data_IF_285590498590
#
_entry.id   IF_285590498590
#
_cell.length_a   1.000
_cell.length_b   1.000
_cell.length_c   1.000
_cell.angle_alpha   90.00
_cell.angle_beta   90.00
_cell.angle_gamma   90.00
#
_symmetry.space_group_name_H-M   'P 1'
#
loop_
_entity.id
_entity.type
_entity.pdbx_description
1 polymer ?
#
# COMPACT_ATOMS: atom_id res chain seq x y z
N UNK A 1 -1.53 10.01 22.16
CA UNK A 1 -2.75 9.29 22.03
C UNK A 1 -2.93 8.74 20.49
N UNK A 2 -3.76 7.79 20.23
CA UNK A 2 -4.06 7.47 18.68
C UNK A 2 -4.90 7.74 18.02
N UNK A 3 -4.79 8.32 16.69
CA UNK A 3 -5.42 9.00 15.43
C UNK A 3 -5.35 8.27 14.71
N UNK A 4 -6.35 8.31 13.89
CA UNK A 4 -6.87 7.48 12.84
C UNK A 4 -5.50 8.47 11.63
N UNK A 5 -4.96 7.74 10.64
CA UNK A 5 -4.15 8.09 9.58
C UNK A 5 -5.22 9.22 8.87
N UNK A 6 -4.90 10.76 8.27
CA UNK A 6 -5.78 11.62 7.62
C UNK A 6 -5.57 11.18 6.13
N UNK A 7 -4.18 11.40 5.95
CA UNK A 7 -3.26 11.26 4.38
C UNK A 7 -3.19 9.39 4.05
N UNK A 8 -3.75 8.60 3.66
CA UNK A 8 -3.25 7.26 3.26
C UNK A 8 -2.13 7.20 3.09
N UNK A 9 -1.20 5.96 3.15
CA UNK A 9 0.07 5.82 2.89
C UNK A 9 0.91 6.46 3.54
N UNK A 10 0.41 7.70 4.02
CA UNK A 10 1.86 8.75 4.70
C UNK A 10 0.94 9.45 6.26
N UNK A 11 1.53 8.06 7.09
CA UNK A 11 1.40 8.85 8.53
C UNK A 11 2.57 9.98 8.87
N UNK A 12 2.27 10.85 9.43
CA UNK A 12 2.49 12.19 10.32
C UNK A 12 3.36 11.31 11.33
N UNK A 13 2.71 10.73 11.94
CA UNK A 13 3.30 10.31 13.49
C UNK A 13 3.63 8.45 13.51
N UNK A 14 4.02 8.18 14.28
CA UNK A 14 4.52 6.71 13.85
C UNK A 14 3.14 5.89 14.14
N UNK A 15 3.24 4.69 12.97
CA UNK A 15 1.82 3.75 12.78
C UNK A 15 1.90 2.90 14.18
N UNK A 16 0.76 3.09 14.70
CA UNK A 16 0.15 2.09 15.50
C UNK A 16 -0.71 0.93 15.37
N UNK A 17 -1.47 0.75 14.57
CA UNK A 17 -1.97 0.02 13.51
C UNK A 17 -1.47 -0.09 11.94
N UNK A 18 -1.44 -1.54 11.61
CA UNK A 18 -1.62 -1.67 9.96
C UNK A 18 -2.12 -2.95 9.93
N UNK A 19 -2.89 -2.55 8.35
CA UNK A 19 -2.61 -4.07 7.55
C UNK A 19 -2.31 -4.64 7.06
N UNK A 20 -1.90 -6.02 7.13
CA UNK A 20 -0.74 -7.11 6.25
C UNK A 20 -1.42 -8.05 5.93
N UNK A 21 -0.65 -9.15 5.24
CA UNK A 21 -0.94 -9.92 4.05
C UNK A 21 -1.25 -11.05 5.34
N UNK A 22 -1.97 -11.69 5.52
CA UNK A 22 -2.36 -13.00 6.50
C UNK A 22 -0.99 -14.10 6.67
N UNK A 23 -0.35 -13.79 5.39
CA UNK A 23 0.66 -15.05 5.28
C UNK A 23 1.97 -13.95 5.90
N UNK A 24 2.24 -13.07 6.04
CA UNK A 24 2.98 -12.20 6.11
C UNK A 24 4.10 -13.03 7.62
N UNK A 25 5.27 -13.53 7.69
CA UNK A 25 6.35 -14.01 8.10
C UNK A 25 6.44 -13.95 9.41
N UNK A 26 7.32 -14.83 10.31
CA UNK A 26 6.58 -14.80 12.18
C UNK A 26 7.63 -13.38 12.30
N UNK A 27 9.04 -13.30 11.63
CA UNK A 27 10.13 -12.72 11.91
C UNK A 27 9.79 -11.26 11.47
N UNK A 28 9.04 -11.20 10.50
CA UNK A 28 8.45 -9.49 10.10
C UNK A 28 7.86 -9.18 10.84
N UNK A 29 6.84 -10.01 11.76
CA UNK A 29 5.43 -9.75 12.43
C UNK A 29 6.24 -9.69 13.79
N UNK A 30 7.04 -10.12 14.55
CA UNK A 30 7.79 -9.52 15.37
C UNK A 30 8.04 -8.41 15.60
N UNK A 31 9.12 -8.11 13.88
CA UNK A 31 9.70 -6.88 13.61
C UNK A 31 8.83 -5.88 13.92
N UNK A 32 7.76 -5.53 13.72
CA UNK A 32 6.40 -4.18 13.44
C UNK A 32 5.90 -4.50 15.08
N UNK A 33 5.50 -5.66 15.45
CA UNK A 33 5.20 -6.03 17.01
C UNK A 33 6.06 -5.19 18.24
N UNK A 34 7.37 -5.55 18.21
CA UNK A 34 8.31 -4.78 18.93
C UNK A 34 8.52 -2.62 18.27
N UNK A 35 8.00 -2.35 17.23
CA UNK A 35 8.06 -1.65 16.94
C UNK A 35 6.49 -0.44 17.71
N UNK A 36 6.00 -1.42 18.58
CA UNK A 36 4.14 -1.11 19.00
C UNK A 36 3.31 -1.12 18.14
N UNK A 37 3.23 -1.57 16.59
CA UNK A 37 2.30 -1.46 16.00
C UNK A 37 1.69 -2.65 15.75
N UNK A 38 0.26 -2.84 16.15
CA UNK A 38 -0.55 -3.56 15.91
C UNK A 38 -0.78 -4.23 14.59
N UNK A 39 -1.23 -5.47 14.55
CA UNK A 39 -1.49 -5.68 12.96
C UNK A 39 -2.94 -6.35 12.83
N UNK A 40 -3.62 -6.07 12.17
CA UNK A 40 -4.77 -6.84 10.97
C UNK A 40 -4.58 -7.67 9.86
N UNK A 41 -4.38 -8.85 9.83
CA UNK A 41 -4.08 -9.80 9.16
C UNK A 41 -4.92 -10.14 8.08
N UNK A 42 -5.10 -9.77 6.75
CA UNK A 42 -5.87 -10.29 5.93
C UNK A 42 -6.16 -11.79 6.03
N UNK A 43 -7.14 -12.37 5.58
CA UNK A 43 -7.68 -13.75 5.46
C UNK A 43 -7.36 -14.24 3.63
N UNK A 44 -7.33 -15.37 3.48
CA UNK A 44 -6.87 -15.82 2.01
C UNK A 44 -8.61 -15.31 0.99
N UNK A 45 -8.76 -14.77 0.49
CA UNK A 45 -10.15 -14.47 -0.31
C UNK A 45 -9.98 -15.49 -1.56
N UNK A 46 -11.23 -15.95 -1.73
CA UNK A 46 -11.72 -17.37 -2.43
C UNK A 46 -11.76 -16.68 -4.21
N UNK A 47 -10.92 -17.37 -4.56
CA UNK A 47 -11.34 -16.46 -6.35
C UNK A 47 -10.11 -16.19 -6.84
N UNK A 48 -9.75 -15.57 -5.92
CA UNK A 48 -8.54 -14.29 -6.30
C UNK A 48 -6.74 -15.25 -7.08
N UNK A 49 -6.12 -15.39 -7.21
CA UNK A 49 -4.80 -16.03 -7.60
C UNK A 49 -3.96 -16.25 -6.33
N UNK A 50 -3.38 -17.18 -6.39
CA UNK A 50 -2.79 -17.84 -4.64
C UNK A 50 -2.17 -16.56 -4.59
N UNK A 51 -0.91 -16.08 -5.51
CA UNK A 51 -0.32 -14.99 -5.26
C UNK A 51 -0.71 -13.52 -4.69
N UNK A 52 -1.65 -13.27 -4.85
CA UNK A 52 -2.07 -12.10 -4.24
C UNK A 52 -3.71 -12.45 -3.50
N UNK A 53 -4.03 -13.52 -3.11
CA UNK A 53 -5.22 -13.91 -2.42
C UNK A 53 -5.43 -13.51 -1.00
N UNK A 54 -4.16 -13.00 -0.60
CA UNK A 54 -4.00 -12.37 1.22
C UNK A 54 -3.69 -10.93 1.20
N UNK A 55 -3.62 -10.17 -0.43
CA UNK A 55 -2.94 -8.82 -0.50
C UNK A 55 -4.03 -7.72 0.30
N UNK A 56 -3.34 -7.12 0.90
CA UNK A 56 -4.39 -5.88 1.72
C UNK A 56 -5.01 -5.20 0.46
N UNK A 57 -3.76 -4.51 -0.05
CA UNK A 57 -4.61 -3.69 -1.21
C UNK A 57 -5.31 -3.99 -2.76
N UNK A 58 -5.57 -5.34 -2.48
CA UNK A 58 -6.15 -5.74 -3.05
C UNK A 58 -8.26 -5.84 -2.85
N UNK A 59 -8.02 -6.00 -1.25
CA UNK A 59 -9.45 -6.49 -0.41
C UNK A 59 -9.88 -4.89 -0.41
N UNK A 60 -9.04 -4.05 0.03
CA UNK A 60 -9.35 -3.02 0.57
C UNK A 60 -8.65 -1.91 0.73
N UNK A 61 -9.04 -0.20 0.19
CA UNK A 61 -8.96 0.96 0.43
C UNK A 61 -9.44 2.18 1.48
N UNK A 62 -8.26 2.37 2.35
CA UNK A 62 -8.32 3.44 3.24
C UNK A 62 -8.68 5.11 2.67
N UNK A 63 -9.56 5.60 3.09
CA UNK A 63 -9.83 6.67 2.18
C UNK A 63 -9.33 8.20 2.90
N UNK A 64 -8.86 7.90 4.15
CA UNK A 64 -8.32 9.00 5.29
C UNK A 64 -9.41 9.33 6.31
N UNK A 65 -8.83 9.28 7.57
CA UNK A 65 -9.15 9.34 8.78
C UNK A 65 -10.24 7.81 8.57
N UNK A 66 -11.70 7.85 9.33
CA UNK A 66 -12.02 6.44 10.14
C UNK A 66 -12.66 6.13 9.00
N UNK A 67 -12.77 6.14 7.78
CA UNK A 67 -13.54 5.34 6.70
C UNK A 67 -12.53 4.54 5.44
N UNK A 68 -12.56 3.34 5.59
CA UNK A 68 -12.34 2.51 4.23
C UNK A 68 -13.19 1.70 3.89
N UNK A 69 -13.26 1.73 2.11
CA UNK A 69 -13.97 0.73 1.07
C UNK A 69 -13.03 -0.59 0.93
N UNK A 70 -14.18 -1.63 0.97
CA UNK A 70 -13.49 -2.95 0.91
C UNK A 70 -14.86 -3.64 0.00
N UNK A 71 -14.02 -4.67 -0.72
CA UNK A 71 -14.65 -5.52 -1.72
C UNK A 71 -15.45 -6.32 -0.72
N UNK A 72 -16.78 -6.34 -1.62
CA UNK A 72 -18.10 -7.08 -1.49
C UNK A 72 -17.56 -8.25 -0.76
N UNK A 73 -16.73 -9.20 -1.66
CA UNK A 73 -16.18 -10.75 -1.10
C UNK A 73 -14.91 -11.10 -0.28
N UNK A 74 -14.85 -9.49 0.28
CA UNK A 74 -13.96 -9.56 1.74
C UNK A 74 -14.40 -10.87 2.75
N UNK A 75 -13.50 -11.62 2.90
CA UNK A 75 -13.31 -12.26 4.29
C UNK A 75 -14.15 -11.40 5.39
N UNK A 76 -15.69 -11.76 5.87
CA UNK A 76 -16.09 -10.83 7.32
C UNK A 76 -15.24 -10.53 8.45
N UNK A 77 -14.35 -11.69 9.05
CA UNK A 77 -13.40 -11.07 9.97
C UNK A 77 -12.53 -10.11 9.99
N UNK A 78 -11.85 -9.96 8.45
CA UNK A 78 -11.41 -8.55 8.44
C UNK A 78 -12.16 -7.12 8.33
N UNK A 79 -13.51 -7.21 8.30
CA UNK A 79 -14.66 -6.01 8.60
C UNK A 79 -15.23 -6.00 9.70
N UNK A 80 -14.82 -7.18 10.59
CA UNK A 80 -15.19 -6.78 12.01
C UNK A 80 -13.83 -6.68 12.96
N UNK A 81 -12.67 -6.75 12.73
CA UNK A 81 -11.35 -6.51 12.86
C UNK A 81 -11.28 -5.17 12.85
N UNK A 82 -11.46 -4.46 11.85
CA UNK A 82 -11.46 -2.72 11.43
C UNK A 82 -12.48 -2.21 11.97
N UNK A 83 -13.77 -2.78 12.14
CA UNK A 83 -14.68 -2.21 12.88
C UNK A 83 -14.45 -2.18 14.67
N UNK A 84 -14.11 -3.20 15.00
CA UNK A 84 -13.66 -3.03 16.77
C UNK A 84 -12.59 -1.76 16.56
N UNK A 85 -11.62 -1.72 15.98
CA UNK A 85 -10.99 -0.32 15.82
C UNK A 85 -11.52 0.97 15.23
N UNK A 86 -12.92 1.06 15.08
CA UNK A 86 -13.53 2.27 15.20
C UNK A 86 -13.36 2.38 13.47
N UNK A 87 -13.42 1.87 12.70
CA UNK A 87 -13.32 2.18 11.08
C UNK A 87 -14.92 1.94 10.62
N UNK A 88 -15.47 3.40 10.07
CA UNK A 88 -16.53 3.07 9.30
C UNK A 88 -16.26 2.04 7.97
N UNK A 89 -16.95 1.22 7.94
CA UNK A 89 -16.69 0.15 6.55
C UNK A 89 -17.74 0.74 5.32
N UNK A 90 -17.53 0.67 4.64
CA UNK A 90 -17.95 0.93 3.10
C UNK A 90 -18.08 -0.02 2.16
N UNK A 91 -19.07 -0.78 2.14
CA UNK A 91 -18.77 -2.05 0.67
C UNK A 91 -18.67 -1.06 -0.38
N UNK A 92 -17.72 -1.62 -1.59
CA UNK A 92 -17.45 -1.00 -2.86
C UNK A 92 -19.03 -2.07 -3.70
N UNK A 93 -18.55 -1.19 -5.19
CA UNK A 93 -19.48 -1.62 -5.76
C UNK A 93 -19.42 -3.29 -6.97
N UNK A 94 -17.76 -3.48 -6.91
CA UNK A 94 -17.36 -4.27 -7.59
C UNK A 94 -16.69 -5.76 -6.49
N UNK A 95 -17.21 -6.78 -6.86
CA UNK A 95 -16.11 -7.72 -6.20
C UNK A 95 -14.84 -7.80 -7.08
N UNK A 96 -13.91 -8.55 -6.02
CA UNK A 96 -12.61 -9.00 -6.96
C UNK A 96 -12.65 -9.89 -7.56
N UNK A 97 -12.47 -10.02 -9.08
CA UNK A 97 -12.33 -11.23 -9.79
C UNK A 97 -11.42 -11.60 -9.61
N UNK A 98 -11.79 -12.73 -10.38
CA UNK A 98 -9.97 -14.66 -10.40
C UNK A 98 -9.12 -13.70 -11.44
N UNK A 99 -9.09 -12.92 -12.35
CA UNK A 99 -8.39 -12.83 -13.08
C UNK A 99 -8.35 -11.48 -13.60
N UNK A 100 -7.02 -10.99 -14.09
CA UNK A 100 -6.54 -9.84 -14.53
C UNK A 100 -7.99 -9.30 -15.38
N UNK A 101 -7.76 -8.32 -16.07
CA UNK A 101 -7.81 -6.76 -14.82
C UNK A 101 -8.90 -6.87 -13.91
N UNK A 102 -9.62 -7.69 -13.83
CA UNK A 102 -11.05 -7.87 -12.66
C UNK A 102 -10.58 -8.11 -11.19
N UNK A 103 -9.21 -8.49 -11.00
CA UNK A 103 -8.60 -8.53 -9.71
C UNK A 103 -8.44 -7.35 -8.95
N UNK A 104 -8.31 -6.34 -9.33
CA UNK A 104 -7.84 -4.29 -9.20
C UNK A 104 -8.75 -3.54 -8.80
N UNK A 105 -10.14 -3.91 -8.57
CA UNK A 105 -11.02 -2.53 -8.11
C UNK A 105 -10.63 -2.09 -7.53
N UNK A 106 -9.98 -2.26 -6.37
CA UNK A 106 -9.24 -1.21 -4.92
C UNK A 106 -8.05 -1.10 -5.34
N UNK A 107 -7.00 -1.46 -5.97
CA UNK A 107 -5.96 -1.05 -6.25
C UNK A 107 -5.24 0.22 -6.27
N UNK A 108 -5.75 1.07 -6.21
CA UNK A 108 -5.35 2.63 -6.12
C UNK A 108 -4.69 3.20 -5.31
N UNK A 109 -3.05 4.01 -5.65
CA UNK A 109 -1.97 4.41 -5.02
C UNK A 109 -2.72 5.52 -4.75
N UNK A 110 -2.76 6.33 -3.06
CA UNK A 110 -2.96 7.53 -2.60
C UNK A 110 -2.34 8.21 -1.76
N UNK A 111 -1.47 9.21 -2.69
CA UNK A 111 -0.75 10.30 -2.08
C UNK A 111 -1.32 11.77 -2.44
N UNK A 112 -0.71 12.58 -1.13
CA UNK A 112 -0.88 13.99 -1.41
C UNK A 112 -2.55 14.31 -1.79
N UNK A 113 -2.60 15.22 -2.87
CA UNK A 113 -3.88 15.59 -3.65
C UNK A 113 -3.98 14.28 -4.69
N UNK A 114 -2.95 13.53 -4.65
CA UNK A 114 -3.29 12.60 -6.23
C UNK A 114 -3.81 11.16 -5.85
N UNK A 115 -4.47 10.16 -6.88
CA UNK A 115 -4.73 9.14 -7.00
C UNK A 115 -4.17 8.32 -8.44
N UNK A 116 -3.55 7.63 -8.12
CA UNK A 116 -3.17 6.56 -9.45
C UNK A 116 -3.98 5.32 -9.68
N UNK A 117 -4.36 5.18 -10.01
CA UNK A 117 -5.29 3.78 -10.46
C UNK A 117 -5.70 3.44 -12.35
N UNK A 118 -6.13 2.67 -12.64
CA UNK A 118 -6.84 2.08 -13.54
C UNK A 118 -8.66 2.66 -13.92
N UNK A 119 -8.95 3.88 -13.88
CA UNK A 119 -10.29 4.21 -13.84
C UNK A 119 -11.49 3.47 -14.61
N UNK A 120 -11.02 2.85 -15.49
CA UNK A 120 -11.61 0.97 -16.61
C UNK A 120 -12.00 0.35 -15.22
N UNK A 121 -10.96 0.07 -14.31
CA UNK A 121 -11.41 -1.01 -13.82
C UNK A 121 -11.33 -0.86 -12.07
N UNK A 122 -11.41 0.21 -11.58
CA UNK A 122 -11.14 0.62 -10.23
C UNK A 122 -12.88 0.49 -9.94
N UNK A 123 -12.67 0.44 -8.78
CA UNK A 123 -14.58 0.63 -8.22
C UNK A 123 -15.27 2.01 -8.27
N UNK A 124 -16.50 1.73 -8.95
CA UNK A 124 -16.84 3.09 -8.78
C UNK A 124 -17.34 3.71 -7.83
N UNK A 125 -17.91 3.29 -6.70
CA UNK A 125 -17.64 3.72 -5.04
C UNK A 125 -16.50 4.39 -4.64
N UNK A 126 -14.94 3.81 -5.38
CA UNK A 126 -13.86 4.33 -5.02
C UNK A 126 -13.72 5.68 -5.65
N UNK A 127 -14.14 5.89 -7.11
CA UNK A 127 -13.93 6.77 -7.73
C UNK A 127 -15.31 7.90 -7.67
N UNK A 128 -16.24 7.91 -6.74
CA UNK A 128 -16.77 8.47 -6.17
C UNK A 128 -16.11 9.16 -4.96
N UNK A 129 -15.79 8.76 -4.21
CA UNK A 129 -15.16 9.04 -3.13
C UNK A 129 -14.03 9.55 -3.08
N UNK A 130 -12.86 9.19 -4.28
CA UNK A 130 -12.04 9.96 -4.64
C UNK A 130 -12.12 11.12 -5.51
N UNK A 131 -13.50 12.01 -6.22
CA UNK A 131 -14.14 13.12 -6.54
C UNK A 131 -14.56 14.02 -5.32
N UNK A 132 -15.49 13.47 -4.27
CA UNK A 132 -16.11 14.36 -3.70
C UNK A 132 -14.83 14.50 -2.62
N UNK A 133 -14.11 13.65 -2.42
CA UNK A 133 -12.93 14.46 -1.38
C UNK A 133 -11.83 15.12 -2.49
N UNK A 134 -12.21 16.18 -3.64
CA UNK A 134 -11.54 16.76 -4.38
C UNK A 134 -9.77 16.16 -5.12
N UNK A 135 -9.77 14.78 -4.77
CA UNK A 135 -8.78 14.19 -5.10
C UNK A 135 -8.21 14.15 -7.22
N UNK A 136 -6.94 14.34 -7.55
CA UNK A 136 -6.60 14.57 -8.67
C UNK A 136 -6.54 12.89 -9.19
N UNK A 137 -7.10 12.46 -10.19
CA UNK A 137 -7.54 11.20 -10.35
C UNK A 137 -6.30 10.86 -11.61
N UNK A 138 -5.18 10.29 -11.52
CA UNK A 138 -4.23 10.02 -12.80
C UNK A 138 -4.63 8.79 -13.39
N UNK A 139 -5.12 8.57 -14.77
CA UNK A 139 -5.32 7.50 -15.22
C UNK A 139 -4.67 6.67 -15.77
N UNK A 140 -4.02 5.42 -15.51
CA UNK A 140 -2.79 4.99 -15.74
C UNK A 140 -3.79 3.39 -15.96
N UNK A 141 -2.32 2.96 -17.12
CA UNK A 141 -3.07 1.41 -17.87
C UNK A 141 -2.36 0.10 -16.99
N UNK A 142 -2.06 0.24 -16.01
CA UNK A 142 -1.50 -0.81 -14.79
C UNK A 142 -2.73 -0.51 -14.04
N UNK A 143 -3.27 -1.68 -13.86
CA UNK A 143 -3.83 -1.92 -12.95
C UNK A 143 -3.82 -2.41 -11.55
N UNK A 144 -2.50 -2.85 -11.32
CA UNK A 144 -2.02 -3.47 -9.71
C UNK A 144 -1.32 -1.64 -9.77
N UNK A 145 -1.87 -0.42 -9.67
CA UNK A 145 -1.07 0.77 -9.64
C UNK A 145 -0.72 1.04 -7.96
N UNK A 146 -1.15 0.34 -7.24
CA UNK A 146 -0.74 0.43 -5.47
C UNK A 146 -0.04 -0.33 -5.24
N UNK A 147 0.13 -1.71 -6.18
CA UNK A 147 1.51 -2.23 -5.88
C UNK A 147 2.55 -2.18 -6.32
N UNK A 148 2.09 -1.40 -7.68
CA UNK A 148 3.48 -1.32 -8.38
C UNK A 148 4.38 0.24 -8.07
N UNK A 149 3.51 0.89 -6.93
CA UNK A 149 4.05 2.40 -6.34
C UNK A 149 4.37 2.16 -4.67
N UNK A 150 5.65 2.28 -4.19
CA UNK A 150 5.98 2.80 -3.12
C UNK A 150 5.80 4.39 -3.22
N UNK A 151 4.49 4.58 -2.26
CA UNK A 151 4.68 6.02 -2.17
C UNK A 151 5.50 6.43 -1.07
N UNK A 152 6.16 7.49 -1.03
CA UNK A 152 7.19 8.16 -0.34
C UNK A 152 6.99 9.38 0.54
N UNK A 153 6.35 10.13 -0.68
CA UNK A 153 5.53 11.20 0.22
C UNK A 153 4.64 11.75 -0.44
N UNK A 154 4.36 13.14 0.19
CA UNK A 154 2.95 13.51 -1.03
C UNK A 154 2.85 13.78 -2.36
N UNK A 155 5.01 13.30 -3.19
CA UNK A 155 4.92 14.40 -4.24
C UNK A 155 5.58 13.57 -4.82
N UNK A 156 6.21 11.69 -4.14
CA UNK A 156 6.94 11.71 -4.58
C UNK A 156 7.22 9.83 -4.47
N UNK A 157 6.94 9.13 -4.95
CA UNK A 157 7.14 7.52 -5.23
C UNK A 157 8.31 6.84 -5.55
N UNK A 158 8.53 5.87 -5.92
CA UNK A 158 8.96 4.70 -6.73
C UNK A 158 8.72 3.68 -7.28
N UNK A 159 9.03 3.39 -8.74
CA UNK A 159 8.22 2.17 -9.56
C UNK A 159 9.25 1.92 -10.20
N UNK A 160 8.72 0.31 -10.72
CA UNK A 160 9.63 -0.09 -12.01
C UNK A 160 8.45 -0.08 -13.57
N UNK A 161 7.51 0.14 -12.78
CA UNK A 161 6.51 0.56 -13.95
C UNK A 161 6.84 2.09 -15.00
N UNK A 162 7.67 1.53 -16.15
CA UNK A 162 8.07 2.77 -17.01
C UNK A 162 6.51 3.47 -17.07
N UNK A 163 5.25 2.97 -17.52
CA UNK A 163 4.26 3.89 -18.39
C UNK A 163 3.78 4.45 -17.25
N UNK A 164 3.80 3.93 -16.05
CA UNK A 164 3.46 4.93 -14.76
C UNK A 164 4.28 5.98 -14.23
N UNK A 165 5.51 5.93 -14.41
CA UNK A 165 6.88 6.21 -14.43
C UNK A 165 6.72 7.88 -15.17
N UNK A 166 6.27 7.51 -16.82
CA UNK A 166 6.17 8.84 -17.59
C UNK A 166 4.94 9.64 -17.48
N UNK A 167 3.84 9.39 -17.15
CA UNK A 167 2.63 10.02 -16.46
C UNK A 167 3.11 11.03 -15.56
N UNK A 168 3.62 10.32 -14.22
CA UNK A 168 3.69 10.94 -13.19
C UNK A 168 4.47 11.98 -13.48
N UNK A 169 5.78 12.13 -14.11
CA UNK A 169 6.93 12.91 -14.35
C UNK A 169 5.95 14.39 -15.26
N UNK A 170 5.13 13.56 -15.85
CA UNK A 170 4.63 14.72 -17.03
C UNK A 170 3.45 15.82 -15.82
N UNK A 171 3.00 14.73 -14.48
CA UNK A 171 1.81 15.88 -13.76
C UNK A 171 3.09 15.87 -12.36
N UNK A 172 4.38 16.69 -13.07
CA UNK A 172 5.38 16.97 -11.77
C UNK A 172 5.21 16.03 -10.60
N UNK A 173 5.25 14.86 -10.60
CA UNK A 173 5.43 14.04 -9.39
C UNK A 173 7.04 13.42 -9.53
N UNK A 174 7.80 13.77 -8.35
CA UNK A 174 9.20 12.95 -8.01
C UNK A 174 9.03 11.28 -8.62
N UNK A 175 9.30 10.82 -9.57
CA UNK A 175 9.57 9.10 -9.50
C UNK A 175 10.35 8.76 -9.68
N UNK A 176 11.53 8.22 -8.84
CA UNK A 176 12.05 7.32 -9.12
C UNK A 176 12.31 5.70 -9.73
N UNK A 177 12.21 5.91 -10.83
CA UNK A 177 12.37 4.73 -12.05
C UNK A 177 13.53 3.66 -11.43
N UNK A 178 13.15 2.54 -11.25
CA UNK A 178 13.57 0.76 -11.01
C UNK A 178 13.62 0.01 -11.74
N UNK A 179 14.70 -0.75 -12.05
CA UNK A 179 14.83 -1.98 -12.70
C UNK A 179 13.81 -2.97 -12.13
N UNK A 180 12.83 -3.53 -13.13
CA UNK A 180 12.13 -4.67 -12.48
C UNK A 180 12.72 -5.56 -12.00
N UNK A 181 11.98 -6.56 -10.96
CA UNK A 181 12.89 -7.65 -10.13
C UNK A 181 13.34 -7.72 -9.10
N UNK A 182 14.10 -8.48 -8.22
CA UNK A 182 14.91 -7.63 -7.06
C UNK A 182 13.80 -7.94 -5.73
N UNK A 183 12.18 -8.40 -6.22
CA UNK A 183 11.27 -8.93 -5.43
C UNK A 183 10.48 -10.16 -5.69
N UNK A 184 10.63 -10.95 -4.58
CA UNK A 184 9.86 -11.61 -5.06
C UNK A 184 8.65 -12.27 -4.99
N UNK A 185 7.30 -12.72 -5.64
CA UNK A 185 6.18 -12.82 -5.48
C UNK A 185 5.85 -14.46 -5.91
N UNK A 186 4.87 -15.02 -5.14
CA UNK A 186 4.90 -16.45 -4.65
C UNK A 186 3.60 -17.06 -5.91
N UNK A 187 4.78 -18.00 -6.79
CA UNK A 187 4.52 -18.39 -8.12
C UNK A 187 4.24 -17.72 -8.99
N UNK A 188 5.06 -16.38 -9.15
CA UNK A 188 5.24 -15.55 -10.08
C UNK A 188 6.81 -15.24 -10.55
N UNK A 189 7.06 -14.38 -11.21
CA UNK A 189 8.53 -14.17 -11.79
C UNK A 189 8.91 -12.84 -11.28
N UNK A 190 8.31 -11.98 -10.93
CA UNK A 190 8.59 -10.71 -9.84
C UNK A 190 7.56 -10.52 -9.16
N UNK A 191 7.84 -9.79 -8.24
CA UNK A 191 6.67 -8.82 -7.23
C UNK A 191 7.01 -6.59 -7.16
N UNK A 192 6.49 -6.74 -6.89
CA UNK A 192 6.16 -5.05 -6.72
C UNK A 192 6.68 -4.13 -5.72
N UNK A 193 7.21 -2.97 -6.06
CA UNK A 193 7.80 -1.98 -4.81
C UNK A 193 7.36 -2.02 -4.07
N UNK A 194 6.05 -1.31 -4.31
CA UNK A 194 4.54 -0.94 -3.67
C UNK A 194 4.01 -1.76 -2.42
N UNK A 195 4.06 -3.55 -3.16
CA UNK A 195 3.46 -4.77 -2.79
C UNK A 195 4.40 -5.02 -1.93
N UNK A 196 5.60 -4.75 -1.67
CA UNK A 196 6.47 -5.23 -0.77
C UNK A 196 7.01 -4.13 0.24
N UNK A 197 6.66 -3.08 0.04
CA UNK A 197 6.48 -1.79 1.30
C UNK A 197 5.47 -1.12 2.28
N UNK A 198 5.69 -0.05 2.50
CA UNK A 198 4.70 0.96 3.34
C UNK A 198 4.98 1.40 4.62
N UNK A 199 4.83 2.82 4.26
CA UNK A 199 5.35 4.03 5.21
C UNK A 199 4.47 3.17 6.68
N UNK A 200 5.84 3.75 7.90
CA UNK A 200 5.49 3.33 9.29
C UNK A 200 5.63 4.31 10.22
N UNK A 201 6.20 5.57 9.47
CA UNK A 201 6.12 6.91 10.24
C UNK A 201 6.60 7.97 9.08
N UNK A 202 6.33 9.56 9.52
CA UNK A 202 6.39 10.61 8.77
C UNK A 202 7.98 10.08 8.38
N UNK A 203 9.21 9.80 8.89
CA UNK A 203 10.59 9.73 8.56
C UNK A 203 10.75 7.99 8.02
N UNK A 204 10.02 7.22 7.94
CA UNK A 204 10.59 5.28 8.00
C UNK A 204 9.39 4.85 6.59
N UNK A 205 9.75 4.64 6.18
CA UNK A 205 9.45 3.40 4.91
C UNK A 205 10.17 1.70 4.93
N UNK A 206 9.34 0.88 5.91
CA UNK A 206 9.54 -0.87 5.87
C UNK A 206 9.34 -1.27 4.66
N UNK A 207 10.16 -2.12 4.46
CA UNK A 207 10.20 -3.63 3.22
C UNK A 207 9.98 -4.78 4.11
N UNK A 208 9.22 -5.55 3.24
CA UNK A 208 8.55 -6.88 3.52
C UNK A 208 10.24 -7.83 3.33
N UNK A 209 11.43 -7.71 3.86
CA UNK A 209 12.81 -8.09 3.04
C UNK A 209 14.05 -7.18 3.64
N UNK A 210 14.91 -6.93 3.21
CA UNK A 210 16.08 -6.40 3.02
C UNK A 210 16.74 -5.69 1.76
N UNK A 211 15.95 -4.58 1.71
CA UNK A 211 15.83 -3.44 0.46
C UNK A 211 17.45 -3.65 -0.03
N UNK A 212 18.32 -3.69 0.71
CA UNK A 212 19.84 -4.31 0.16
C UNK A 212 20.07 -5.43 -1.13
N UNK A 213 19.16 -5.64 -0.83
CA UNK A 213 19.05 -7.04 -2.07
C UNK A 213 18.84 -6.53 -3.49
N UNK A 214 18.34 -5.72 -3.57
CA UNK A 214 17.65 -5.13 -4.60
C UNK A 214 18.72 -4.41 -5.51
N UNK A 215 18.44 -4.86 -6.81
CA UNK A 215 19.97 -4.17 -7.76
C UNK A 215 20.21 -2.68 -7.72
N UNK A 216 19.04 -1.97 -8.00
CA UNK A 216 18.84 -0.32 -7.44
C UNK A 216 19.11 0.30 -6.10
N UNK A 217 19.52 -0.77 -4.74
CA UNK A 217 19.65 0.04 -3.67
C UNK A 217 20.06 1.27 -3.77
N UNK A 218 20.91 1.63 -4.22
CA UNK A 218 21.39 2.91 -3.48
C UNK A 218 20.89 3.96 -4.50
N UNK A 219 20.20 3.69 -5.53
CA UNK A 219 19.16 4.80 -5.96
C UNK A 219 18.56 5.25 -5.02
N UNK A 220 17.48 3.68 -5.08
CA UNK A 220 16.60 3.41 -4.14
C UNK A 220 16.87 4.88 -2.61
N UNK A 221 18.07 4.49 -1.68
CA UNK A 221 18.08 4.74 -0.30
C UNK A 221 18.40 6.34 -0.76
N UNK A 222 19.22 6.86 -1.61
CA UNK A 222 19.74 7.69 -2.06
C UNK A 222 18.07 8.78 -2.13
N UNK A 223 17.11 8.28 -3.20
CA UNK A 223 15.86 8.96 -3.01
C UNK A 223 14.87 8.87 -2.17
N UNK A 224 15.15 8.32 -1.01
CA UNK A 224 14.18 8.20 0.42
C UNK A 224 15.01 9.16 0.88
N UNK A 225 16.04 9.00 1.22
CA UNK A 225 16.68 10.19 2.26
C UNK A 225 16.75 11.58 1.95
N UNK A 226 16.69 11.84 0.59
CA UNK A 226 16.47 13.21 0.02
C UNK A 226 15.17 13.39 0.18
N UNK A 227 14.12 12.94 0.87
CA UNK A 227 12.65 12.98 0.79
C UNK A 227 12.27 12.52 2.28
N UNK A 228 13.77 12.61 3.34
CA UNK A 228 13.43 12.76 4.53
C UNK A 228 13.23 11.41 4.90
N UNK A 229 13.77 10.07 4.16
CA UNK A 229 12.90 8.92 4.74
C UNK A 229 13.83 8.41 4.79
N UNK A 230 13.79 6.99 5.70
CA UNK A 230 14.77 5.82 6.18
C UNK A 230 14.25 4.48 5.07
N UNK A 231 14.75 4.12 4.93
CA UNK A 231 14.90 2.54 4.89
C UNK A 231 14.57 1.25 5.89
N UNK A 232 13.32 0.65 6.13
CA UNK A 232 13.42 -0.33 7.19
C UNK A 232 13.09 -1.86 6.76
N UNK A 233 14.51 -2.44 7.23
CA UNK A 233 14.33 -4.17 6.71
C UNK A 233 13.59 -4.73 7.77
N UNK A 234 12.29 -5.30 7.71
CA UNK A 234 11.38 -6.30 8.01
C UNK A 234 12.30 -7.65 8.45
N UNK A 235 12.99 -8.23 7.50
CA UNK A 235 13.96 -9.58 7.71
C UNK A 235 15.42 -8.95 6.51
N UNK A 236 16.42 -10.18 7.14
CA UNK A 236 17.63 -10.25 6.43
C UNK A 236 17.04 -10.80 5.33
N UNK A 237 15.97 -11.65 4.32
CA UNK A 237 15.79 -12.04 3.09
C UNK A 237 15.74 -11.37 1.75
N UNK A 238 15.58 -11.61 0.47
CA UNK A 238 15.14 -11.12 -0.87
C UNK A 238 13.83 -10.16 -0.47
N UNK A 239 13.06 -9.48 -0.56
CA UNK A 239 12.29 -8.30 -0.09
C UNK A 239 10.79 -9.44 -1.33
N UNK A 240 9.46 -9.28 -0.60
CA UNK A 240 8.79 -10.25 -1.09
C UNK A 240 7.51 -9.57 -0.93
N UNK A 241 6.51 -9.07 -2.32
CA UNK A 241 5.88 -8.41 -2.34
C UNK A 241 4.20 -9.71 -2.25
N UNK A 242 3.68 -8.42 -0.80
CA UNK A 242 2.81 -9.29 0.11
C UNK A 242 1.69 -8.39 0.13
N UNK A 243 1.53 -7.75 -0.78
CA UNK A 243 0.70 -6.43 -0.77
C UNK A 243 0.45 -5.34 0.09
N UNK A 244 0.69 -4.18 -0.07
CA UNK A 244 1.18 -3.10 0.59
C UNK A 244 1.15 -3.10 2.44
N UNK A 245 2.14 -2.71 2.95
CA UNK A 245 1.89 -2.70 4.16
C UNK A 245 1.15 -1.35 4.55
N UNK A 246 -0.49 -1.47 4.53
CA UNK A 246 -1.04 -0.24 4.88
C UNK A 246 -1.13 0.03 6.28
N UNK A 247 -1.03 1.64 6.75
CA UNK A 247 -0.87 2.17 7.93
C UNK A 247 -2.26 2.83 8.14
N UNK A 248 -2.95 2.54 9.32
CA UNK A 248 -4.39 2.86 9.67
C UNK A 248 -4.41 3.79 10.64
N UNK A 249 -3.68 3.66 11.49
CA UNK A 249 -3.69 5.08 12.65
C UNK A 249 -2.30 4.84 12.91
N UNK A 250 -2.45 6.09 13.89
CA UNK A 250 -0.89 6.37 14.38
C UNK A 250 -0.76 7.19 15.70
N UNK A 251 0.41 7.14 16.29
CA UNK A 251 0.81 7.66 17.71
C UNK A 251 0.25 9.28 17.54
N UNK A 252 -0.09 10.68 17.57
CA UNK A 252 -0.24 11.96 17.28
C UNK A 252 1.18 11.98 17.57
N UNK A 253 1.80 13.10 16.89
CA UNK A 253 2.93 14.16 17.28
C UNK A 253 2.37 14.89 18.39
N UNK A 254 3.36 14.59 19.62
CA UNK A 254 2.93 15.49 20.75
C UNK A 254 3.70 16.72 19.98
N UNK A 255 2.94 18.04 20.01
CA UNK A 255 3.70 18.87 19.80
C UNK A 255 4.42 19.66 21.19
N UNK A 256 5.76 19.28 20.81
CA UNK A 256 6.17 20.41 22.24
C UNK A 256 5.74 21.72 22.64
#
# INVERSE_FOLDING_TARGET
MESFIKEPNLPEGKASLCVVDGRIPLSMEKNLKNRNIRLIKTERMSGVYDAISCHPDIMLHHLGGDEIVVAPNIPERIVYNLEDEGFKIITGAREVGCKYPFDVPYNAARFGRFVVCNTKYTDEVLLEKFLERGLHIIDVKQGYAKCSLCVVSSDSIITSDRGVHNILIKNEIKSLLITPGGIDLFGLNYGFIGGASGCISGDSIAFYGNIKMHPDYDAIEKFLKNSGKNPINLNENTPVDLGTLIPLKEYSILMP
#
